data_IF_856700183411
#
_entry.id   IF_856700183411
#
_cell.length_a   1.000
_cell.length_b   1.000
_cell.length_c   1.000
_cell.angle_alpha   90.00
_cell.angle_beta   90.00
_cell.angle_gamma   90.00
#
_symmetry.space_group_name_H-M   'P 1'
#
loop_
_entity.id
_entity.type
_entity.pdbx_description
1 polymer ?
#
# COMPACT_ATOMS: atom_id res chain seq x y z
N UNK A 1 -14.61 4.38 12.82
CA UNK A 1 -14.74 4.10 11.41
C UNK A 1 -13.64 3.48 10.74
N UNK A 2 -13.47 2.30 11.03
CA UNK A 2 -12.56 1.65 10.03
C UNK A 2 -13.44 1.53 9.18
N UNK A 3 -13.18 2.11 7.80
CA UNK A 3 -14.18 1.58 6.72
C UNK A 3 -13.16 0.15 6.37
N UNK A 4 -13.99 -1.03 5.56
CA UNK A 4 -13.83 -1.94 5.49
C UNK A 4 -12.92 -2.38 3.84
N UNK A 5 -12.67 -1.19 3.59
CA UNK A 5 -12.00 -0.41 2.29
C UNK A 5 -9.98 -0.13 3.20
N UNK A 6 -10.06 0.16 4.52
CA UNK A 6 -9.01 0.70 4.81
C UNK A 6 -7.80 -0.79 5.56
N UNK A 7 -8.91 -1.72 5.62
CA UNK A 7 -8.20 -2.97 6.10
C UNK A 7 -7.46 -3.57 5.29
N UNK A 8 -7.47 -3.67 3.82
CA UNK A 8 -6.29 -4.08 2.94
C UNK A 8 -5.70 -3.46 2.63
N UNK A 9 -5.76 -2.11 2.69
CA UNK A 9 -4.92 -1.26 2.51
C UNK A 9 -3.56 -1.48 3.88
N UNK A 10 -4.14 -1.55 4.41
CA UNK A 10 -3.56 -1.82 5.81
C UNK A 10 -2.50 -2.66 6.46
N UNK A 11 -2.93 -4.09 5.67
CA UNK A 11 -2.14 -5.01 5.58
C UNK A 11 -1.42 -5.39 4.25
N UNK A 12 -1.82 -4.70 3.53
CA UNK A 12 -0.57 -4.59 1.95
C UNK A 12 0.81 -3.64 2.64
N UNK A 13 0.31 -2.46 2.95
CA UNK A 13 1.25 -1.80 4.32
C UNK A 13 2.79 -2.98 4.52
N UNK A 14 1.56 -3.26 5.48
CA UNK A 14 2.03 -4.36 6.72
C UNK A 14 3.25 -5.43 6.27
N UNK A 15 2.88 -5.84 4.77
CA UNK A 15 3.49 -6.77 4.17
C UNK A 15 4.72 -6.27 2.98
N UNK A 16 4.75 -4.96 2.67
CA UNK A 16 6.05 -4.43 2.26
C UNK A 16 6.61 -3.66 3.14
N UNK A 17 6.44 -3.10 4.52
CA UNK A 17 6.82 -2.43 4.99
C UNK A 17 6.71 -2.73 6.43
N UNK A 18 8.21 -2.47 7.53
CA UNK A 18 7.43 -2.44 9.06
C UNK A 18 6.87 -1.85 9.27
N UNK A 19 5.20 -1.93 10.27
CA UNK A 19 4.82 -1.17 10.74
C UNK A 19 4.80 -0.84 12.51
N UNK A 20 4.88 0.12 13.29
CA UNK A 20 4.79 0.43 14.44
C UNK A 20 4.16 -0.09 15.42
N UNK A 21 4.20 -0.66 16.45
CA UNK A 21 3.43 -1.63 17.10
C UNK A 21 2.23 -0.81 17.53
N UNK A 22 2.76 0.53 17.88
CA UNK A 22 1.31 1.25 18.49
C UNK A 22 0.04 1.46 16.75
N UNK A 23 0.76 1.41 15.80
CA UNK A 23 -0.33 1.38 14.82
C UNK A 23 -0.76 0.09 14.44
N UNK A 24 -0.30 -1.17 14.85
CA UNK A 24 -1.12 -2.09 14.62
C UNK A 24 -2.11 -2.27 15.95
N UNK A 25 -2.08 -1.86 17.30
CA UNK A 25 -2.37 -1.37 17.97
C UNK A 25 -3.98 -0.89 18.49
N UNK A 26 -3.83 0.60 17.63
CA UNK A 26 -4.83 1.15 16.89
C UNK A 26 -5.64 0.73 16.29
N UNK A 27 -5.14 -0.28 14.76
CA UNK A 27 -6.14 -0.71 14.24
C UNK A 27 -6.49 -1.83 14.68
N UNK A 28 -5.88 -2.59 15.87
CA UNK A 28 -6.70 -3.91 16.29
C UNK A 28 -7.35 -3.28 17.58
N UNK A 29 -7.91 -1.90 18.13
CA UNK A 29 -8.73 -1.42 19.12
C UNK A 29 -10.23 -0.96 17.96
N UNK A 30 -9.37 -0.36 16.87
CA UNK A 30 -10.65 -0.14 15.59
C UNK A 30 -11.64 -1.28 14.91
N UNK A 31 -10.83 -2.72 14.87
CA UNK A 31 -11.44 -3.57 14.39
C UNK A 31 -12.30 -4.14 15.86
N UNK A 32 -12.03 -3.82 16.75
CA UNK A 32 -12.89 -4.40 17.82
C UNK A 32 -14.27 -3.81 17.81
N UNK A 33 -14.22 -2.30 17.50
CA UNK A 33 -14.91 -1.38 17.85
C UNK A 33 -15.94 -1.39 16.36
N UNK A 34 -15.52 -1.96 15.53
CA UNK A 34 -16.08 -2.37 14.50
C UNK A 34 -17.05 -3.36 14.35
N UNK A 35 -16.89 -4.21 15.35
CA UNK A 35 -17.09 -5.83 16.23
C UNK A 35 -16.95 -6.91 15.00
N UNK A 36 -15.47 -6.74 14.37
CA UNK A 36 -14.55 -7.53 14.03
C UNK A 36 -14.03 -8.11 15.15
N UNK A 37 -14.48 -9.12 16.13
CA UNK A 37 -14.27 -9.70 17.46
C UNK A 37 -13.27 -10.84 17.13
N UNK A 38 -11.89 -10.84 17.91
CA UNK A 38 -11.18 -11.89 17.73
C UNK A 38 -10.04 -11.77 19.52
N UNK A 39 -10.38 -12.75 20.25
CA UNK A 39 -8.85 -12.89 21.05
C UNK A 39 -7.88 -12.19 21.12
N UNK A 40 -7.04 -12.31 20.26
CA UNK A 40 -5.78 -11.95 19.65
C UNK A 40 -5.86 -10.29 19.99
N UNK A 41 -6.95 -9.96 18.82
CA UNK A 41 -6.71 -8.11 19.11
C UNK A 41 -6.86 -7.37 20.25
N UNK A 42 -7.72 -8.47 21.49
CA UNK A 42 -8.12 -7.64 22.54
C UNK A 42 -6.57 -7.76 23.54
N UNK A 43 -5.83 -9.20 23.19
CA UNK A 43 -4.42 -9.23 23.24
C UNK A 43 -3.22 -7.90 23.33
N UNK A 44 -3.84 -7.44 21.99
CA UNK A 44 -2.94 -6.22 21.48
C UNK A 44 -3.83 -4.88 22.16
N UNK A 45 -4.70 -4.57 22.23
CA UNK A 45 -5.21 -3.81 22.36
C UNK A 45 -4.98 -3.02 23.97
N UNK A 46 -5.39 -4.24 24.77
CA UNK A 46 -4.72 -3.84 26.31
C UNK A 46 -3.09 -3.74 27.05
N UNK A 47 -2.72 -4.56 25.76
CA UNK A 47 -1.04 -4.54 26.00
C UNK A 47 -0.39 -3.13 25.57
N UNK A 48 0.16 -2.51 26.70
CA UNK A 48 0.79 -1.32 25.71
C UNK A 48 2.48 -1.52 25.61
N UNK A 49 2.81 -2.31 26.06
CA UNK A 49 4.39 -2.48 26.20
C UNK A 49 4.63 -2.94 24.95
N UNK A 50 3.48 -4.10 24.25
CA UNK A 50 3.55 -5.06 23.41
C UNK A 50 4.75 -4.91 22.21
N UNK A 51 5.82 -5.65 22.01
CA UNK A 51 7.22 -5.41 20.77
C UNK A 51 6.02 -5.69 18.98
N UNK A 52 6.82 -4.48 18.37
CA UNK A 52 5.93 -5.00 16.98
C UNK A 52 5.99 -5.99 16.41
N UNK A 53 6.95 -7.02 16.50
CA UNK A 53 6.70 -8.52 15.92
C UNK A 53 5.76 -9.54 16.77
N UNK A 54 5.67 -9.22 17.91
CA UNK A 54 4.28 -10.19 18.43
C UNK A 54 3.17 -9.34 18.03
N UNK A 55 2.90 -8.22 18.49
CA UNK A 55 1.41 -7.63 17.72
C UNK A 55 1.13 -8.23 16.75
N UNK A 56 2.08 -7.70 15.60
CA UNK A 56 1.82 -8.19 14.41
C UNK A 56 1.96 -9.76 14.24
N UNK A 57 2.08 -10.83 14.98
CA UNK A 57 2.09 -12.31 15.16
C UNK A 57 0.61 -12.54 16.03
N UNK A 58 0.23 -11.81 16.40
CA UNK A 58 -1.34 -12.00 17.34
C UNK A 58 -2.35 -11.59 16.12
N UNK A 59 -1.70 -10.15 15.41
CA UNK A 59 -2.77 -9.50 14.46
C UNK A 59 -2.99 -10.52 13.30
N UNK A 60 -2.00 -10.92 13.05
CA UNK A 60 -2.21 -12.28 11.74
C UNK A 60 -2.71 -13.37 12.10
N UNK A 61 -2.94 -13.67 13.35
CA UNK A 61 -3.34 -14.71 13.93
C UNK A 61 -4.96 -14.89 13.85
N UNK A 62 -5.41 -13.67 14.17
CA UNK A 62 -6.81 -12.81 14.21
C UNK A 62 -7.58 -13.31 13.03
N UNK A 63 -6.90 -12.39 11.78
CA UNK A 63 -7.33 -12.16 10.44
C UNK A 63 -8.29 -13.39 10.02
N UNK A 64 -8.06 -15.03 10.08
CA UNK A 64 -9.11 -16.17 9.51
C UNK A 64 -10.36 -16.02 10.42
N UNK A 65 -10.12 -15.47 11.98
CA UNK A 65 -10.99 -15.62 12.80
C UNK A 65 -12.25 -14.57 12.01
N UNK A 66 -11.75 -13.43 11.69
CA UNK A 66 -12.67 -12.16 11.08
C UNK A 66 -12.80 -12.59 9.72
N UNK A 67 -12.67 -13.74 8.72
CA UNK A 67 -12.92 -14.01 7.80
C UNK A 67 -12.21 -13.40 6.68
N UNK A 68 -10.75 -12.60 6.82
CA UNK A 68 -9.83 -12.61 6.72
C UNK A 68 -8.29 -12.83 6.27
N UNK A 69 -7.51 -13.13 5.15
CA UNK A 69 -6.40 -13.40 4.91
C UNK A 69 -5.83 -12.51 4.76
N UNK A 70 -4.24 -12.64 5.14
CA UNK A 70 -2.92 -12.10 4.99
C UNK A 70 -2.61 -11.89 2.98
N UNK A 71 -2.24 -10.85 2.35
CA UNK A 71 -1.81 -10.74 1.47
C UNK A 71 -0.81 -11.42 0.89
N UNK A 72 -0.17 -11.86 -0.33
CA UNK A 72 0.85 -12.10 -0.48
C UNK A 72 1.25 -10.81 -0.37
N UNK A 73 2.92 -10.76 -1.01
CA UNK A 73 3.59 -9.87 -1.55
C UNK A 73 3.21 -9.04 -2.59
N UNK A 74 2.78 -9.88 -3.51
CA UNK A 74 2.07 -9.44 -5.23
C UNK A 74 0.86 -8.54 -5.20
N UNK A 75 0.26 -9.32 -4.06
CA UNK A 75 -1.09 -8.94 -4.02
C UNK A 75 -1.54 -7.79 -3.30
N UNK A 76 -0.06 -7.16 -1.91
CA UNK A 76 -0.30 -6.34 -1.06
C UNK A 76 0.09 -5.25 -2.37
N UNK A 77 1.16 -5.17 -3.34
CA UNK A 77 1.84 -4.36 -4.27
C UNK A 77 0.18 -3.60 -5.46
N UNK A 78 -0.16 -4.72 -5.78
CA UNK A 78 -1.35 -4.67 -6.38
C UNK A 78 -2.64 -3.69 -5.97
N UNK A 79 -2.78 -4.02 -4.78
CA UNK A 79 -3.99 -3.34 -3.76
C UNK A 79 -3.78 -2.13 -3.40
N UNK A 80 -2.32 -1.78 -3.18
CA UNK A 80 -1.33 -0.05 -2.67
C UNK A 80 -1.57 0.36 -4.05
N UNK A 81 -1.13 -0.13 -5.08
CA UNK A 81 -0.60 0.89 -6.45
C UNK A 81 -2.42 0.70 -6.91
N UNK A 82 -3.35 0.04 -6.66
CA UNK A 82 -4.72 0.60 -7.58
C UNK A 82 -5.45 1.78 -6.42
N UNK A 83 -5.10 1.30 -5.09
CA UNK A 83 -5.85 2.47 -4.08
C UNK A 83 -4.72 4.01 -4.14
N UNK A 84 -3.81 3.89 -4.65
CA UNK A 84 -2.90 5.10 -4.76
C UNK A 84 -3.28 6.13 -6.27
N UNK A 85 -3.29 4.97 -7.08
CA UNK A 85 -3.90 5.22 -8.59
C UNK A 85 -5.37 5.73 -8.73
N UNK A 86 -6.24 5.02 -7.84
CA UNK A 86 -7.50 5.56 -7.95
C UNK A 86 -8.14 6.91 -7.03
N UNK A 87 -6.90 6.81 -5.94
CA UNK A 87 -7.17 8.17 -5.32
C UNK A 87 -6.68 9.69 -6.23
N UNK A 88 -5.79 9.66 -7.17
CA UNK A 88 -4.96 10.50 -8.22
C UNK A 88 -6.45 10.69 -9.47
N UNK A 89 -7.15 9.76 -9.71
CA UNK A 89 -8.13 10.01 -10.72
C UNK A 89 -9.52 10.35 -9.73
N UNK A 90 -9.72 10.20 -8.72
CA UNK A 90 -11.19 10.17 -8.00
C UNK A 90 -11.12 11.38 -6.94
N UNK A 91 -9.92 11.50 -6.33
CA UNK A 91 -10.18 12.48 -5.09
C UNK A 91 -9.67 13.70 -5.63
N UNK A 92 -9.25 14.14 -6.74
CA UNK A 92 -8.76 15.91 -7.30
C UNK A 92 -7.33 15.79 -6.74
N UNK A 93 -6.75 15.09 -5.96
CA UNK A 93 -5.61 15.27 -5.30
C UNK A 93 -4.62 15.70 -6.04
N UNK A 94 -3.45 16.67 -5.93
CA UNK A 94 -2.28 17.06 -6.63
C UNK A 94 -1.78 15.36 -7.54
N UNK A 95 -1.51 15.62 -8.23
CA UNK A 95 -0.97 14.21 -8.95
C UNK A 95 0.65 14.33 -8.51
N UNK A 96 0.91 15.03 -8.48
CA UNK A 96 2.73 15.04 -7.55
C UNK A 96 2.16 14.18 -6.36
N UNK A 97 2.33 15.49 -5.37
CA UNK A 97 2.21 14.39 -4.31
C UNK A 97 1.54 13.26 -4.06
N UNK A 98 0.94 12.55 -4.56
CA UNK A 98 0.03 11.69 -4.87
C UNK A 98 0.59 10.55 -5.36
N UNK A 99 1.47 10.77 -6.30
CA UNK A 99 2.62 10.06 -7.17
C UNK A 99 3.77 9.76 -6.41
N UNK A 100 4.20 10.52 -5.47
CA UNK A 100 5.36 10.76 -4.68
C UNK A 100 4.74 9.70 -3.34
N UNK A 101 4.11 9.72 -2.92
CA UNK A 101 3.46 8.56 -2.20
C UNK A 101 3.14 7.26 -2.39
N UNK A 102 2.65 7.39 -3.99
CA UNK A 102 2.85 5.60 -4.37
C UNK A 102 4.34 5.27 -4.97
N UNK A 103 5.06 6.13 -4.68
CA UNK A 103 6.07 5.63 -5.02
C UNK A 103 7.03 5.57 -3.50
N UNK A 104 7.12 6.22 -2.61
CA UNK A 104 7.62 5.95 -1.34
C UNK A 104 7.03 4.26 -0.63
N UNK A 105 5.53 4.72 -0.95
CA UNK A 105 4.69 3.47 0.15
C UNK A 105 5.24 2.11 -0.74
N UNK A 106 5.25 2.10 -2.32
CA UNK A 106 5.16 1.10 -2.78
C UNK A 106 6.40 0.76 -3.82
N UNK A 107 7.15 1.64 -4.77
CA UNK A 107 7.67 1.70 -6.01
C UNK A 107 9.03 1.51 -4.95
N UNK A 108 9.60 2.32 -4.32
CA UNK A 108 10.66 2.48 -3.73
C UNK A 108 11.33 1.25 -2.21
N UNK A 109 10.54 0.49 -2.12
CA UNK A 109 10.21 -0.70 -1.34
C UNK A 109 10.55 -1.92 -2.40
N UNK A 110 9.99 -1.39 -3.37
CA UNK A 110 9.93 -3.00 -4.23
C UNK A 110 11.22 -2.87 -5.04
N UNK A 111 11.65 -1.43 -5.67
CA UNK A 111 12.88 -0.95 -6.57
C UNK A 111 13.76 -1.55 -5.50
N UNK A 112 14.25 -1.59 -4.30
CA UNK A 112 15.10 -2.03 -3.09
C UNK A 112 15.33 -2.92 -3.20
N UNK A 113 14.56 -4.37 -3.44
CA UNK A 113 14.79 -5.32 -3.28
C UNK A 113 15.02 -6.32 -4.80
N UNK A 114 15.13 -5.18 -5.58
CA UNK A 114 15.63 -5.95 -7.15
C UNK A 114 17.16 -6.13 -7.20
N UNK A 115 17.80 -5.74 -5.68
CA UNK A 115 19.91 -5.91 -6.57
C UNK A 115 19.36 -7.31 -6.43
N UNK A 116 19.22 -8.43 -5.77
CA UNK A 116 19.24 -9.51 -5.59
C UNK A 116 18.61 -10.70 -6.72
N UNK A 117 17.29 -10.77 -7.04
CA UNK A 117 16.79 -11.62 -8.04
C UNK A 117 15.42 -11.54 -8.82
N UNK A 118 15.64 -11.92 -9.25
CA UNK A 118 13.98 -12.34 -10.30
C UNK A 118 12.70 -11.76 -10.24
N UNK A 119 12.39 -10.76 -9.81
CA UNK A 119 10.73 -10.62 -9.80
C UNK A 119 10.31 -9.97 -11.16
N UNK A 120 10.15 -10.97 -12.15
CA UNK A 120 9.74 -10.84 -13.50
C UNK A 120 8.16 -10.27 -13.49
N UNK A 121 7.42 -10.61 -12.49
CA UNK A 121 6.05 -10.30 -12.48
C UNK A 121 5.36 -9.26 -11.89
N UNK A 122 5.54 -8.81 -11.26
CA UNK A 122 4.90 -7.61 -10.31
C UNK A 122 5.63 -6.58 -10.97
N UNK A 123 7.11 -6.80 -11.33
CA UNK A 123 7.79 -5.48 -12.46
C UNK A 123 6.92 -5.26 -13.37
N UNK A 124 6.83 -6.56 -14.39
CA UNK A 124 6.10 -5.93 -15.28
C UNK A 124 5.19 -4.95 -15.67
N UNK A 125 4.24 -5.34 -14.25
CA UNK A 125 3.20 -4.63 -14.52
C UNK A 125 3.49 -3.26 -13.87
N UNK A 126 4.48 -2.92 -12.88
CA UNK A 126 4.98 -1.51 -12.32
C UNK A 126 6.09 -1.29 -13.91
N UNK A 127 6.68 -1.57 -14.60
CA UNK A 127 7.47 -1.04 -15.25
C UNK A 127 7.78 0.15 -16.22
N UNK A 128 6.45 0.64 -16.12
CA UNK A 128 5.78 2.07 -17.13
C UNK A 128 6.16 3.17 -15.53
N UNK A 129 5.06 2.78 -14.38
CA UNK A 129 5.62 3.77 -13.19
C UNK A 129 6.92 3.37 -12.42
N UNK A 130 7.75 2.58 -12.33
CA UNK A 130 9.15 2.36 -12.24
C UNK A 130 10.02 3.51 -13.01
N UNK A 131 9.67 3.20 -14.35
CA UNK A 131 10.22 4.25 -15.26
C UNK A 131 9.96 5.94 -15.30
N UNK A 132 8.97 6.19 -14.71
CA UNK A 132 8.48 7.52 -14.34
C UNK A 132 8.97 7.95 -13.00
N UNK A 133 9.36 7.14 -12.41
CA UNK A 133 9.52 7.31 -10.76
C UNK A 133 11.20 7.57 -10.91
N UNK A 134 11.58 6.83 -11.42
CA UNK A 134 13.38 7.20 -12.08
C UNK A 134 13.37 8.52 -12.52
N UNK A 135 12.97 8.69 -13.72
CA UNK A 135 12.75 9.83 -14.43
C UNK A 135 12.50 11.15 -13.07
N UNK A 136 11.06 11.08 -12.39
CA UNK A 136 11.07 11.94 -11.28
C UNK A 136 11.84 12.01 -10.48
N UNK A 137 12.66 10.79 -10.28
CA UNK A 137 14.10 11.05 -9.28
C UNK A 137 15.52 12.11 -9.58
N UNK A 138 15.54 11.80 -10.66
CA UNK A 138 16.87 12.09 -11.45
C UNK A 138 16.09 13.46 -11.73
N UNK A 139 15.20 13.89 -12.09
CA UNK A 139 14.88 15.25 -12.50
C UNK A 139 14.42 16.34 -11.10
N UNK A 140 14.24 15.76 -9.84
CA UNK A 140 14.38 16.68 -8.44
C UNK A 140 15.78 16.32 -8.28
N UNK A 141 16.43 15.66 -8.18
CA UNK A 141 17.88 15.61 -8.29
C UNK A 141 18.67 16.48 -8.96
N UNK A 142 18.05 16.96 -10.25
CA UNK A 142 19.10 17.87 -10.61
C UNK A 142 18.00 19.24 -10.28
N UNK A 143 16.75 19.27 -9.69
CA UNK A 143 16.49 20.82 -9.15
C UNK A 143 15.18 21.03 -10.18
N UNK A 144 14.52 20.44 -11.03
CA UNK A 144 13.62 20.96 -11.80
C UNK A 144 12.06 21.24 -11.49
N UNK A 145 11.85 22.03 -11.55
CA UNK A 145 10.41 22.57 -11.00
C UNK A 145 9.52 21.23 -11.88
N UNK A 146 9.28 19.95 -11.20
CA UNK A 146 8.21 19.10 -11.58
C UNK A 146 6.67 19.64 -12.19
N UNK A 147 6.62 20.41 -11.23
CA UNK A 147 5.02 21.29 -11.58
C UNK A 147 4.51 22.23 -12.76
N UNK A 148 6.31 22.60 -13.23
CA UNK A 148 6.24 23.51 -14.37
C UNK A 148 6.57 22.08 -15.86
N UNK A 149 6.11 21.00 -15.47
CA UNK A 149 6.33 20.12 -16.50
C UNK A 149 5.23 19.62 -17.33
N UNK A 150 4.17 20.10 -17.77
CA UNK A 150 2.86 19.35 -18.47
C UNK A 150 3.20 18.17 -19.12
N UNK A 151 4.45 18.05 -19.93
CA UNK A 151 4.31 16.79 -20.73
C UNK A 151 4.88 15.35 -19.72
N UNK A 152 5.59 15.52 -18.97
CA UNK A 152 6.23 14.91 -18.02
C UNK A 152 4.84 14.27 -16.99
N UNK A 153 3.89 15.38 -16.82
CA UNK A 153 2.57 15.37 -15.78
C UNK A 153 1.51 15.17 -16.34
N UNK A 154 1.48 14.87 -17.94
CA UNK A 154 0.46 14.25 -18.58
C UNK A 154 0.22 12.88 -18.72
N UNK A 155 1.68 12.08 -18.71
CA UNK A 155 2.54 11.34 -19.49
C UNK A 155 2.30 10.55 -17.75
N UNK A 156 2.12 10.76 -16.92
CA UNK A 156 2.58 10.26 -15.75
C UNK A 156 0.78 10.36 -15.21
N UNK A 157 -0.09 11.42 -15.59
CA UNK A 157 -1.67 10.93 -16.05
C UNK A 157 -1.88 9.34 -16.36
N UNK A 158 -1.98 9.33 -17.43
CA UNK A 158 -1.67 8.51 -18.26
C UNK A 158 -1.47 7.35 -18.13
N UNK A 159 -0.65 7.14 -17.57
CA UNK A 159 0.20 5.63 -17.14
C UNK A 159 -1.00 5.05 -15.59
N UNK A 160 -1.24 6.17 -14.97
CA UNK A 160 -1.97 6.25 -13.67
C UNK A 160 -3.44 5.42 -14.18
N UNK A 161 -3.82 6.27 -15.26
CA UNK A 161 -5.33 5.92 -15.83
C UNK A 161 -5.37 4.54 -16.62
N UNK A 162 -4.21 3.96 -17.12
CA UNK A 162 -4.00 3.15 -18.01
C UNK A 162 -3.40 1.94 -17.07
N UNK A 163 -3.50 2.04 -15.82
CA UNK A 163 -3.07 1.09 -14.98
C UNK A 163 -4.31 0.54 -14.57
N UNK A 164 -5.06 1.64 -14.02
CA UNK A 164 -6.82 1.26 -13.16
C UNK A 164 -7.57 0.95 -14.45
N UNK A 165 -7.48 1.25 -15.93
CA UNK A 165 -8.35 0.14 -16.86
C UNK A 165 -7.87 -1.21 -17.07
N UNK A 166 -6.61 -1.47 -17.01
CA UNK A 166 -6.02 -2.86 -17.17
C UNK A 166 -6.43 -3.46 -15.91
N UNK A 167 -6.50 -2.97 -14.48
CA UNK A 167 -6.91 -3.22 -13.24
C UNK A 167 -7.46 -3.07 -12.73
N UNK A 168 -9.01 -3.15 -13.28
CA UNK A 168 -10.07 -2.34 -12.40
C UNK A 168 -10.56 -2.35 -11.09
N UNK A 169 -10.41 -3.72 -10.43
CA UNK A 169 -10.37 -4.16 -9.16
C UNK A 169 -9.36 -4.80 -8.69
N UNK A 170 -9.28 -4.53 -7.21
CA UNK A 170 -7.63 -4.82 -6.57
C UNK A 170 -8.23 -6.14 -5.89
N UNK A 171 -7.33 -7.22 -6.12
CA UNK A 171 -7.38 -8.60 -5.30
C UNK A 171 -8.06 -8.82 -3.68
N UNK A 172 -9.12 -9.43 -4.04
CA UNK A 172 -9.78 -9.34 -2.46
C UNK A 172 -9.11 -10.62 -1.49
N UNK A 173 -9.17 -9.59 -0.47
CA UNK A 173 -9.06 -10.59 1.00
C UNK A 173 -9.78 -11.02 1.78
N UNK A 174 -10.85 -11.47 1.61
CA UNK A 174 -12.07 -11.53 2.16
C UNK A 174 -11.68 -13.10 2.05
N UNK A 175 -12.10 -13.85 3.08
CA UNK A 175 -12.41 -15.45 3.07
C UNK A 175 -13.98 -15.91 2.26
N UNK A 176 -14.05 -16.32 1.46
CA UNK A 176 -15.12 -17.19 0.87
C UNK A 176 -16.23 -18.08 1.63
#
# INVERSE_FOLDING_TARGET
MIPEMELPIFLSQAVIQPIPASTIRQSAIELIEAGLDASELHEIAWDTVIESDEAWRLFTRALPKMGWRLPTRDEAVQILLHHHASSVVHSGSSLLPSFERMCRDVIEPEMSRLEGSHAAGTLHDMAALAGDYYLYDDLADRGFPLDEMPPFLTRLRSDIEDRLRRHPTPPSLKLA
#
